data_IF_875551242235
#
_entry.id   IF_875551242235
#
_cell.length_a   1.000
_cell.length_b   1.000
_cell.length_c   1.000
_cell.angle_alpha   90.00
_cell.angle_beta   90.00
_cell.angle_gamma   90.00
#
_symmetry.space_group_name_H-M   'P 1'
#
loop_
_entity.id
_entity.type
_entity.pdbx_description
1 polymer ?
#
# COMPACT_ATOMS: atom_id res chain seq x y z
N UNK A 1 -1.18 -11.93 3.73
CA UNK A 1 -1.93 -10.68 3.15
C UNK A 1 -2.17 -9.79 3.93
N UNK A 2 -1.49 -8.46 3.37
CA UNK A 2 -0.89 -7.13 4.20
C UNK A 2 -2.13 -6.15 3.21
N UNK A 3 -2.58 -5.06 4.56
CA UNK A 3 -3.08 -3.82 3.76
C UNK A 3 -2.30 -2.85 3.48
N UNK A 4 -2.83 -1.90 2.74
CA UNK A 4 -1.54 -1.05 2.50
C UNK A 4 -2.42 0.43 3.20
N UNK A 5 -3.55 0.89 2.97
CA UNK A 5 -3.93 2.12 3.36
C UNK A 5 -3.68 2.19 5.07
N UNK A 6 -3.33 3.34 5.79
CA UNK A 6 -3.29 3.26 7.10
C UNK A 6 -2.45 1.88 7.73
N UNK A 7 -1.82 0.98 7.29
CA UNK A 7 -1.08 -0.37 7.63
C UNK A 7 0.28 0.21 7.06
N UNK A 8 0.78 0.35 5.71
CA UNK A 8 1.87 0.12 5.33
C UNK A 8 2.10 1.76 5.03
N UNK A 9 1.22 2.33 4.45
CA UNK A 9 1.21 3.79 4.12
C UNK A 9 0.08 4.70 5.29
N UNK A 10 1.19 5.70 6.01
CA UNK A 10 -0.21 6.54 6.78
C UNK A 10 -0.72 7.07 5.85
N UNK A 11 -1.64 6.76 5.31
CA UNK A 11 -2.71 7.60 4.46
C UNK A 11 -3.63 8.50 4.91
N UNK A 12 -4.08 8.30 6.00
CA UNK A 12 -4.79 9.11 6.68
C UNK A 12 -4.04 10.24 7.16
N UNK A 13 -2.56 10.31 7.78
CA UNK A 13 -2.16 11.42 8.07
C UNK A 13 -1.35 11.96 6.69
N UNK A 14 -1.26 11.70 5.55
CA UNK A 14 -0.70 12.31 4.42
C UNK A 14 -1.81 12.95 4.03
N UNK A 15 -3.31 12.56 3.66
CA UNK A 15 -4.59 13.43 3.12
C UNK A 15 -4.99 14.37 4.77
N UNK A 16 -4.77 13.99 6.20
CA UNK A 16 -4.97 14.96 7.41
C UNK A 16 -3.95 16.60 7.16
N UNK A 17 -2.89 16.37 6.52
CA UNK A 17 -2.01 17.26 6.66
C UNK A 17 -1.57 17.94 5.14
N UNK A 18 -2.41 17.50 4.32
CA UNK A 18 -2.31 18.12 3.05
C UNK A 18 -1.23 17.48 1.85
N UNK A 19 -0.43 16.98 2.51
CA UNK A 19 0.86 16.25 1.69
C UNK A 19 0.20 14.93 0.40
N UNK A 20 -0.95 14.89 -0.11
CA UNK A 20 -1.62 14.39 -1.23
C UNK A 20 -0.73 15.64 -2.24
N UNK A 21 -0.95 16.57 -1.85
CA UNK A 21 -0.34 17.81 -3.28
C UNK A 21 1.25 17.23 -3.44
N UNK A 22 1.84 16.60 -2.72
CA UNK A 22 3.12 15.96 -3.09
C UNK A 22 3.41 14.88 -4.22
N UNK A 23 2.22 14.11 -4.33
CA UNK A 23 1.49 13.11 -5.83
C UNK A 23 1.41 13.84 -7.09
N UNK A 24 0.63 15.75 -6.83
CA UNK A 24 0.42 16.61 -7.87
C UNK A 24 1.86 17.25 -8.32
N UNK A 25 2.57 17.55 -7.61
CA UNK A 25 3.72 18.65 -7.91
C UNK A 25 5.08 17.98 -8.22
N UNK A 26 5.73 16.89 -8.59
CA UNK A 26 6.60 15.76 -9.17
C UNK A 26 7.63 15.79 -7.87
N UNK A 27 6.92 15.44 -6.44
CA UNK A 27 7.72 14.98 -5.49
C UNK A 27 8.79 15.94 -4.38
N UNK A 28 8.10 17.49 -4.16
CA UNK A 28 9.05 17.39 -3.03
C UNK A 28 7.61 17.01 -2.31
N UNK A 29 8.16 16.31 -0.78
CA UNK A 29 7.84 15.83 0.50
C UNK A 29 8.68 17.12 1.51
N UNK A 30 7.76 18.03 2.25
CA UNK A 30 8.56 18.86 3.39
C UNK A 30 9.69 17.72 4.28
N UNK A 31 10.97 18.56 4.07
CA UNK A 31 11.77 18.00 4.81
C UNK A 31 11.69 17.25 5.95
N UNK A 32 11.14 18.12 6.71
CA UNK A 32 10.58 17.16 8.30
C UNK A 32 9.63 15.93 8.24
N UNK A 33 8.53 16.27 7.30
CA UNK A 33 8.09 14.55 6.61
C UNK A 33 8.79 13.22 6.04
N UNK A 34 10.01 13.82 5.37
CA UNK A 34 10.84 12.80 5.22
C UNK A 34 11.22 11.95 5.80
N UNK A 35 11.89 12.75 6.91
CA UNK A 35 12.58 11.88 8.10
C UNK A 35 11.75 11.25 8.86
N UNK A 36 10.05 11.08 8.68
CA UNK A 36 9.70 10.40 9.33
C UNK A 36 9.05 9.31 8.60
N UNK A 37 8.64 9.65 7.15
CA UNK A 37 8.41 8.80 6.43
C UNK A 37 9.49 7.55 6.45
N UNK A 38 10.64 7.76 6.39
CA UNK A 38 12.39 7.33 6.24
C UNK A 38 11.55 5.96 7.08
N UNK A 39 11.32 6.68 8.62
CA UNK A 39 11.41 5.98 9.41
C UNK A 39 10.08 4.71 9.49
N UNK A 40 9.50 5.23 8.97
CA UNK A 40 8.00 4.31 8.45
C UNK A 40 8.44 3.38 7.45
N UNK A 41 8.61 4.01 6.20
CA UNK A 41 9.87 2.89 4.92
C UNK A 41 10.70 1.64 5.67
N UNK A 42 11.16 2.16 6.63
CA UNK A 42 12.31 0.52 7.10
C UNK A 42 11.53 0.30 8.00
N UNK A 43 10.72 0.14 8.48
CA UNK A 43 9.43 -0.15 9.43
C UNK A 43 8.63 -1.42 8.65
N UNK A 44 8.09 -0.85 7.73
CA UNK A 44 7.41 -1.47 6.55
C UNK A 44 8.25 -2.80 5.79
N UNK A 45 9.54 -2.12 5.34
CA UNK A 45 10.75 -3.17 5.40
C UNK A 45 11.26 -4.22 5.90
N UNK A 46 11.02 -3.71 7.18
CA UNK A 46 11.65 -4.91 7.98
C UNK A 46 10.52 -6.01 7.88
N UNK A 47 8.73 -5.09 8.54
CA UNK A 47 7.47 -5.93 8.18
C UNK A 47 7.26 -6.88 7.11
N UNK A 48 7.95 -6.16 6.11
CA UNK A 48 7.70 -7.34 4.81
C UNK A 48 8.43 -8.50 4.22
N UNK A 49 9.96 -7.95 4.67
CA UNK A 49 10.76 -9.28 5.24
C UNK A 49 10.80 -10.22 5.70
N UNK A 50 9.78 -10.21 6.92
CA UNK A 50 10.13 -10.78 7.95
C UNK A 50 8.48 -12.29 7.46
N UNK A 51 7.48 -11.17 7.11
CA UNK A 51 6.14 -11.97 6.50
C UNK A 51 7.08 -12.54 5.10
N UNK A 52 7.32 -12.03 4.38
CA UNK A 52 8.39 -12.71 3.05
C UNK A 52 8.90 -14.10 3.42
N UNK A 53 9.47 -14.44 4.35
CA UNK A 53 10.25 -15.63 4.94
C UNK A 53 9.36 -16.50 5.61
N UNK A 54 8.36 -16.11 6.10
CA UNK A 54 7.02 -16.81 6.66
C UNK A 54 6.14 -17.63 5.08
N UNK A 55 5.83 -17.14 4.42
CA UNK A 55 5.23 -17.54 3.26
C UNK A 55 5.09 -16.15 2.19
N UNK A 56 3.80 -16.53 1.33
CA UNK A 56 3.77 -15.92 0.21
C UNK A 56 2.90 -14.35 1.08
N UNK A 57 3.81 -12.84 0.26
CA UNK A 57 2.82 -12.03 0.77
C UNK A 57 1.66 -11.18 -0.43
N UNK A 58 1.08 -10.98 -0.47
CA UNK A 58 0.14 -10.56 -0.94
C UNK A 58 -0.49 -8.94 -0.54
N UNK A 59 -0.40 -7.91 -1.28
CA UNK A 59 -0.99 -6.86 -0.90
C UNK A 59 -2.46 -6.32 -1.29
N UNK A 60 -2.74 -5.90 -0.15
CA UNK A 60 -4.52 -5.45 -0.70
C UNK A 60 -5.34 -4.26 -0.41
N UNK A 61 -5.57 -3.29 -0.99
CA UNK A 61 -6.07 -2.54 -0.47
C UNK A 61 -8.03 -2.22 -1.38
N UNK A 62 -8.28 -1.42 -0.46
CA UNK A 62 -9.61 -0.83 -0.77
C UNK A 62 -9.66 0.68 -0.86
N UNK A 63 -8.40 0.71 -1.68
CA UNK A 63 -8.41 2.06 -3.05
C UNK A 63 -8.79 1.42 -4.41
N UNK A 64 -8.27 2.45 -5.57
CA UNK A 64 -8.41 2.04 -6.89
C UNK A 64 -7.07 1.56 -7.25
N UNK A 65 -7.12 0.35 -8.38
CA UNK A 65 -5.85 0.17 -9.14
C UNK A 65 -4.94 1.47 -9.25
N UNK A 66 -3.44 1.28 -8.96
CA UNK A 66 -2.86 2.29 -9.62
C UNK A 66 -2.26 3.18 -8.13
N UNK A 67 -2.90 2.96 -7.36
CA UNK A 67 -3.63 4.00 -6.01
C UNK A 67 -1.70 3.25 -5.30
N UNK A 68 -1.47 2.07 -5.14
CA UNK A 68 -0.75 1.91 -4.18
C UNK A 68 0.66 2.31 -5.17
N UNK A 69 0.72 2.13 -6.09
CA UNK A 69 1.51 2.41 -6.63
C UNK A 69 2.39 4.17 -6.86
N UNK A 70 1.20 4.66 -7.33
CA UNK A 70 1.06 6.45 -7.34
C UNK A 70 1.50 6.72 -6.12
N UNK A 71 1.19 6.39 -4.63
CA UNK A 71 1.32 6.62 -3.46
C UNK A 71 2.72 6.41 -3.05
N UNK A 72 2.75 4.81 -3.25
CA UNK A 72 4.36 4.26 -2.62
C UNK A 72 5.34 5.11 -3.66
N UNK A 73 5.57 5.14 -4.88
CA UNK A 73 6.82 6.19 -5.34
C UNK A 73 6.88 7.56 -4.89
N UNK A 74 6.21 8.44 -4.21
CA UNK A 74 5.85 9.66 -3.66
C UNK A 74 6.88 9.51 -2.20
N UNK A 75 5.83 8.58 -1.22
CA UNK A 75 5.77 9.00 0.07
C UNK A 75 6.93 7.32 0.73
N UNK A 76 6.78 6.16 -0.06
CA UNK A 76 7.38 5.22 0.45
C UNK A 76 8.53 4.54 -0.89
N UNK A 77 9.29 4.99 -1.32
CA UNK A 77 9.51 4.19 -2.91
C UNK A 77 11.04 3.23 -2.44
N UNK A 78 11.09 3.25 -1.61
CA UNK A 78 11.78 1.56 -1.12
C UNK A 78 11.21 0.58 -1.29
N UNK A 79 10.12 0.83 -0.31
CA UNK A 79 8.79 -0.27 0.03
C UNK A 79 8.09 -0.92 -1.37
N UNK A 80 7.87 0.17 -2.43
CA UNK A 80 7.91 -0.17 -4.15
C UNK A 80 8.94 -0.71 -4.79
N UNK A 81 9.88 -0.42 -4.96
CA UNK A 81 11.04 -1.37 -5.20
C UNK A 81 11.25 -2.63 -4.49
N UNK A 82 11.30 -2.53 -3.30
CA UNK A 82 10.96 -3.71 -2.51
C UNK A 82 9.83 -4.71 -3.33
N UNK A 83 8.86 -4.30 -3.51
CA UNK A 83 7.71 -5.05 -3.92
C UNK A 83 8.09 -5.38 -5.28
N UNK A 84 8.45 -4.34 -6.42
CA UNK A 84 8.95 -5.06 -7.50
C UNK A 84 10.14 -6.24 -7.56
N UNK A 85 11.15 -5.99 -6.26
CA UNK A 85 12.29 -6.98 -6.19
C UNK A 85 11.66 -8.38 -5.77
N UNK A 86 10.85 -8.66 -5.06
CA UNK A 86 10.09 -9.79 -4.51
C UNK A 86 9.15 -10.40 -5.55
N UNK A 87 8.75 -9.78 -6.45
CA UNK A 87 7.34 -10.21 -7.03
C UNK A 87 5.80 -10.24 -6.08
N UNK A 88 5.83 -8.89 -5.77
CA UNK A 88 4.69 -8.94 -4.05
C UNK A 88 3.49 -8.36 -5.42
N UNK A 89 2.57 -9.21 -5.52
CA UNK A 89 1.77 -9.02 -5.88
C UNK A 89 0.53 -7.72 -5.08
N UNK A 90 -0.08 -7.20 -5.67
CA UNK A 90 -1.37 -5.58 -5.32
C UNK A 90 -2.18 -5.94 -5.95
N UNK A 91 -3.09 -5.96 -5.23
CA UNK A 91 -4.43 -6.05 -5.23
C UNK A 91 -5.92 -5.08 -4.87
N UNK A 92 -6.09 -3.82 -5.91
CA UNK A 92 -7.36 -3.52 -5.50
C UNK A 92 -8.52 -4.30 -5.24
N UNK A 93 -9.04 -4.26 -3.97
CA UNK A 93 -10.41 -4.72 -3.21
C UNK A 93 -11.33 -4.12 -4.06
N UNK A 94 -11.73 -2.97 -4.36
CA UNK A 94 -12.17 -2.00 -4.88
C UNK A 94 -12.67 -1.91 -6.24
N UNK A 95 -11.53 -1.65 -6.70
CA UNK A 95 -11.67 -2.20 -8.77
C UNK A 95 -12.37 -3.24 -9.15
N UNK A 96 -11.84 -4.63 -8.13
CA UNK A 96 -12.27 -5.42 -8.28
C UNK A 96 -14.00 -5.47 -8.37
N UNK A 97 -14.40 -5.48 -7.04
CA UNK A 97 -15.54 -5.54 -6.55
C UNK A 97 -16.67 -4.26 -6.11
N UNK A 98 -15.95 -2.76 -6.62
CA UNK A 98 -17.42 -1.66 -5.94
C UNK A 98 -18.49 -1.85 -7.33
N UNK A 99 -18.20 -2.74 -8.35
CA UNK A 99 -19.48 -2.70 -9.07
C UNK A 99 -20.36 -4.19 -8.84
N UNK A 100 -20.03 -4.67 -7.98
CA UNK A 100 -20.25 -6.12 -7.18
C UNK A 100 -21.19 -6.06 -6.11
N UNK A 101 -20.55 -4.99 -4.84
CA UNK A 101 -20.82 -5.51 -3.95
C UNK A 101 -20.56 -3.83 -2.81
N UNK A 102 -20.47 -3.99 -1.37
CA UNK A 102 -20.37 -2.77 -0.92
C UNK A 102 -18.74 -2.66 -0.42
N UNK A 103 -18.34 -1.26 -0.03
CA UNK A 103 -17.55 -1.67 0.25
C UNK A 103 -16.66 -2.33 1.90
N UNK A 104 -17.89 -2.60 2.95
CA UNK A 104 -17.58 -3.43 3.48
C UNK A 104 -17.22 -4.91 3.21
N UNK A 105 -17.61 -5.40 1.92
CA UNK A 105 -17.34 -6.64 1.24
C UNK A 105 -16.13 -6.93 0.74
N UNK A 106 -15.71 -6.06 0.17
CA UNK A 106 -14.33 -5.83 -1.02
C UNK A 106 -13.35 -6.39 -0.40
N UNK A 107 -12.73 -6.00 0.73
CA UNK A 107 -11.86 -7.02 1.01
C UNK A 107 -12.27 -8.01 1.83
N UNK A 108 -13.38 -8.31 2.43
CA UNK A 108 -13.69 -9.90 2.33
C UNK A 108 -13.54 -10.78 1.48
N UNK A 109 -14.22 -10.49 0.24
CA UNK A 109 -14.09 -11.13 -0.61
C UNK A 109 -13.16 -11.60 -1.65
N UNK A 110 -12.41 -10.65 -1.60
CA UNK A 110 -11.02 -10.42 -2.08
C UNK A 110 -10.08 -11.29 -1.26
N UNK A 111 -10.12 -11.27 0.14
CA UNK A 111 -9.20 -12.14 0.93
C UNK A 111 -9.62 -13.76 0.49
N UNK A 112 -10.33 -13.89 0.24
CA UNK A 112 -11.15 -14.97 0.35
C UNK A 112 -10.95 -15.82 -1.55
N UNK A 113 -10.71 -15.24 -2.58
CA UNK A 113 -10.18 -14.99 -3.63
C UNK A 113 -9.09 -15.09 -3.32
N UNK A 114 -7.81 -14.68 -2.69
CA UNK A 114 -6.42 -14.69 -2.95
C UNK A 114 -6.19 -15.55 -2.14
N UNK A 115 -6.78 -16.18 -0.83
CA UNK A 115 -6.66 -17.35 -0.08
C UNK A 115 -6.36 -18.42 -1.62
N UNK A 116 -7.52 -18.93 -2.05
CA UNK A 116 -8.25 -19.87 -2.88
C UNK A 116 -6.95 -19.94 -3.62
N UNK A 117 -6.14 -19.28 -4.34
CA UNK A 117 -5.23 -19.39 -4.88
C UNK A 117 -3.38 -19.77 -4.54
N UNK A 118 -3.64 -19.92 -3.38
CA UNK A 118 -2.63 -20.61 -2.50
C UNK A 118 -3.06 -21.82 -2.35
#
# INVERSE_FOLDING_TARGET
>A
IIDWDDTILPSHEIFTNGLENAMHRHGAVVEEFETVLREIEESALRLLQRALSQGLVVVVTASESGWVEKSGAVFLPRVLAFFRKHSIRVVSARSRYERVCGPNEWKVRTFHDEIRQL
#
